data_IF_400521421949
#
_entry.id   IF_400521421949
#
_cell.length_a   1.000
_cell.length_b   1.000
_cell.length_c   1.000
_cell.angle_alpha   90.00
_cell.angle_beta   90.00
_cell.angle_gamma   90.00
#
_symmetry.space_group_name_H-M   'P 1'
#
loop_
_entity.id
_entity.type
_entity.pdbx_description
1 polymer ?
#
# COMPACT_ATOMS: atom_id res chain seq x y z
N UNK A 1 8.39 -9.95 -16.00
CA UNK A 1 7.79 -9.49 -14.56
C UNK A 1 6.91 -8.56 -14.11
N UNK A 2 7.51 -7.11 -14.59
CA UNK A 2 6.41 -5.86 -14.36
C UNK A 2 5.40 -5.91 -15.74
N UNK A 3 6.10 -6.10 -16.97
CA UNK A 3 5.63 -6.65 -17.73
C UNK A 3 4.25 -7.06 -17.69
N UNK A 4 4.56 -8.67 -17.07
CA UNK A 4 3.13 -9.28 -17.03
C UNK A 4 2.56 -8.95 -15.80
N UNK A 5 2.92 -7.95 -14.79
CA UNK A 5 2.05 -7.55 -13.70
C UNK A 5 1.17 -6.27 -14.16
N UNK A 6 1.82 -5.34 -15.61
CA UNK A 6 0.69 -4.29 -16.42
C UNK A 6 -0.06 -5.18 -16.69
N UNK A 7 0.14 -6.28 -17.41
CA UNK A 7 -1.12 -7.00 -18.54
C UNK A 7 -1.72 -7.46 -17.61
N UNK A 8 -1.85 -7.88 -16.36
CA UNK A 8 -2.49 -8.56 -15.38
C UNK A 8 -3.46 -7.21 -14.87
N UNK A 9 -2.78 -6.15 -14.91
CA UNK A 9 -3.58 -4.91 -14.25
C UNK A 9 -3.48 -4.69 -12.98
N UNK A 10 -2.24 -5.25 -12.10
CA UNK A 10 -2.20 -5.31 -11.06
C UNK A 10 -1.49 -4.04 -10.55
N UNK A 11 -1.90 -3.52 -9.30
CA UNK A 11 -1.46 -2.19 -8.66
C UNK A 11 -1.71 -0.85 -9.45
N UNK A 12 -2.49 -1.16 -10.12
CA UNK A 12 -3.29 0.78 -11.04
C UNK A 12 -3.91 1.37 -9.97
N UNK A 13 -3.32 2.68 -10.32
CA UNK A 13 -3.60 3.78 -8.94
C UNK A 13 -3.37 2.96 -7.53
N UNK A 14 -2.72 2.63 -7.84
CA UNK A 14 -1.95 2.73 -6.05
C UNK A 14 -0.82 3.48 -5.89
N UNK A 15 -0.48 3.97 -4.43
CA UNK A 15 0.37 4.53 -4.03
C UNK A 15 1.58 3.38 -2.73
N UNK A 16 2.47 4.08 -2.77
CA UNK A 16 3.20 3.36 -1.75
C UNK A 16 3.95 4.27 -1.07
N UNK A 17 4.19 4.17 0.43
CA UNK A 17 4.93 4.51 1.29
C UNK A 17 5.54 3.73 2.03
N UNK A 18 6.96 3.70 1.75
CA UNK A 18 7.95 3.32 1.75
C UNK A 18 8.82 3.94 3.35
N UNK A 19 8.71 3.10 4.22
CA UNK A 19 9.88 3.57 5.89
C UNK A 19 11.19 3.15 5.50
N UNK A 20 12.07 3.57 5.63
CA UNK A 20 13.63 3.82 5.42
C UNK A 20 13.83 4.69 6.45
N UNK A 21 13.64 4.04 7.56
CA UNK A 21 14.24 4.69 9.09
C UNK A 21 15.18 3.79 9.44
N UNK A 22 16.17 4.00 10.26
CA UNK A 22 17.12 2.92 10.38
C UNK A 22 16.73 1.08 11.40
N UNK A 23 15.88 1.69 11.84
CA UNK A 23 14.43 0.34 12.50
C UNK A 23 14.43 -0.68 11.31
N UNK A 24 14.34 -0.24 9.80
CA UNK A 24 13.78 -0.97 8.94
C UNK A 24 15.58 -1.80 8.26
N UNK A 25 16.70 -1.04 8.80
CA UNK A 25 18.28 -1.47 8.01
C UNK A 25 18.15 -2.96 7.74
N UNK A 26 18.66 -3.42 7.05
CA UNK A 26 18.65 -4.58 6.59
C UNK A 26 17.38 -5.27 5.42
N UNK A 27 17.15 -6.40 5.73
CA UNK A 27 16.19 -6.95 4.82
C UNK A 27 14.43 -6.16 5.19
N UNK A 28 14.04 -5.35 6.00
CA UNK A 28 13.35 -4.83 6.08
C UNK A 28 12.81 -3.45 4.79
N UNK A 29 13.88 -2.79 5.05
CA UNK A 29 14.17 -1.94 4.11
C UNK A 29 14.35 -2.48 3.00
N UNK A 30 15.08 -3.48 2.06
CA UNK A 30 15.49 -3.92 0.83
C UNK A 30 14.13 -4.18 0.48
N UNK A 31 13.01 -4.85 1.47
CA UNK A 31 11.49 -5.73 0.62
C UNK A 31 11.06 -3.99 1.14
N UNK A 32 10.95 -3.19 1.29
CA UNK A 32 10.03 -1.91 1.58
C UNK A 32 10.07 -1.12 0.42
N UNK A 33 11.43 -1.11 0.14
CA UNK A 33 12.05 -0.21 -1.48
C UNK A 33 11.55 -1.05 -3.15
N UNK A 34 11.74 -2.65 -2.66
CA UNK A 34 11.73 -3.35 -4.17
C UNK A 34 9.80 -3.28 -3.77
N UNK A 35 9.43 -2.86 -2.97
CA UNK A 35 8.12 -2.78 -3.14
C UNK A 35 7.23 -1.70 -3.75
N UNK A 36 7.77 -1.03 -2.94
CA UNK A 36 7.15 0.47 -3.25
C UNK A 36 7.75 1.10 -4.43
N UNK A 37 8.91 0.59 -5.13
CA UNK A 37 9.56 1.32 -6.73
C UNK A 37 8.75 -0.37 -7.08
N UNK A 38 8.04 -0.98 -6.91
CA UNK A 38 7.48 -1.76 -8.00
C UNK A 38 5.77 -1.52 -8.17
N UNK A 39 5.21 -0.59 -6.76
CA UNK A 39 3.74 0.14 -7.20
C UNK A 39 4.19 1.54 -8.10
N UNK A 40 5.30 1.89 -8.12
CA UNK A 40 5.51 3.29 -8.45
C UNK A 40 5.53 3.22 -9.93
N UNK A 41 6.00 1.83 -10.55
CA UNK A 41 5.97 1.39 -11.76
C UNK A 41 5.02 0.97 -12.73
N UNK A 42 4.10 0.43 -12.00
CA UNK A 42 2.93 -0.04 -12.10
C UNK A 42 1.81 0.74 -12.08
N UNK A 43 2.01 1.75 -11.20
CA UNK A 43 0.81 2.78 -11.22
C UNK A 43 1.02 3.53 -12.93
N UNK A 44 -0.61 4.06 -13.19
CA UNK A 44 -0.81 4.67 -14.13
C UNK A 44 -0.79 6.30 -14.22
N UNK A 45 -0.45 6.75 -14.95
CA UNK A 45 -0.33 8.28 -15.16
C UNK A 45 -1.39 8.89 -14.26
N UNK A 46 -2.02 10.04 -13.82
CA UNK A 46 -0.82 10.71 -13.27
C UNK A 46 0.24 10.44 -11.83
N UNK A 47 -0.20 9.06 -11.10
CA UNK A 47 0.43 8.78 -10.60
C UNK A 47 1.84 7.80 -10.76
N UNK A 48 2.04 7.40 -11.92
CA UNK A 48 3.12 6.30 -12.71
C UNK A 48 4.39 7.25 -12.13
N UNK A 49 5.74 6.39 -11.53
CA UNK A 49 6.60 7.12 -11.05
C UNK A 49 6.65 7.81 -9.94
N UNK A 50 5.64 8.16 -8.85
CA UNK A 50 5.66 8.99 -7.65
C UNK A 50 5.22 8.05 -6.59
N UNK A 51 6.32 8.12 -5.45
CA UNK A 51 6.19 7.55 -4.30
C UNK A 51 6.37 8.69 -3.61
N UNK A 52 5.24 8.39 -1.77
CA UNK A 52 5.57 9.25 -0.68
C UNK A 52 6.61 8.74 0.00
N UNK A 53 7.29 9.46 0.60
CA UNK A 53 7.97 9.01 1.85
C UNK A 53 7.64 9.78 3.26
N UNK A 54 7.88 9.39 4.20
CA UNK A 54 7.45 9.99 5.30
C UNK A 54 7.19 11.30 5.51
N UNK A 55 8.50 12.22 4.46
CA UNK A 55 8.49 13.39 4.52
C UNK A 55 7.77 14.71 3.74
N UNK A 56 6.49 13.71 3.34
CA UNK A 56 5.75 14.46 2.81
C UNK A 56 6.01 14.82 0.91
N UNK A 57 7.18 14.43 0.40
CA UNK A 57 6.74 14.87 -0.68
C UNK A 57 7.37 13.71 -1.82
N UNK A 58 6.43 13.42 -2.60
CA UNK A 58 6.02 12.20 -3.26
C UNK A 58 6.93 12.55 -4.42
N UNK A 59 8.64 12.12 -4.79
CA UNK A 59 9.44 11.97 -5.96
C UNK A 59 10.25 10.42 -6.17
N UNK A 60 10.34 10.07 -7.09
CA UNK A 60 10.88 8.91 -7.01
C UNK A 60 12.40 9.65 -8.16
N UNK A 61 13.50 9.93 -7.78
CA UNK A 61 14.79 10.32 -9.09
C UNK A 61 15.54 8.72 -9.35
N UNK A 62 15.56 8.84 -10.69
CA UNK A 62 16.78 7.95 -11.11
C UNK A 62 16.27 7.28 -12.19
N UNK A 63 17.62 7.35 -13.31
CA UNK A 63 17.24 6.37 -14.25
C UNK A 63 17.05 5.06 -14.83
N UNK A 64 17.96 4.42 -13.71
CA UNK A 64 18.26 2.81 -13.64
C UNK A 64 17.32 2.77 -12.38
N UNK A 65 17.04 1.51 -11.56
CA UNK A 65 16.93 0.71 -10.74
C UNK A 65 17.88 0.44 -9.33
N UNK A 66 18.89 0.74 -9.95
CA UNK A 66 19.97 1.19 -8.85
C UNK A 66 20.01 2.51 -8.26
N UNK A 67 19.86 3.36 -9.09
CA UNK A 67 19.66 4.67 -8.83
C UNK A 67 18.32 5.19 -8.12
N UNK A 68 17.38 4.29 -8.85
CA UNK A 68 16.35 4.58 -8.09
C UNK A 68 16.21 3.87 -6.72
N UNK A 69 16.76 2.97 -6.17
CA UNK A 69 16.54 2.43 -5.26
C UNK A 69 17.40 3.04 -3.82
N UNK A 70 18.87 3.26 -4.50
CA UNK A 70 19.66 4.68 -3.96
C UNK A 70 18.98 5.66 -3.36
N UNK A 71 18.13 6.22 -4.39
CA UNK A 71 17.70 7.19 -4.02
C UNK A 71 16.67 7.34 -3.02
N UNK A 72 15.59 6.06 -3.17
CA UNK A 72 14.85 6.01 -2.03
C UNK A 72 15.38 5.61 -0.46
N UNK A 73 16.54 4.61 -0.50
CA UNK A 73 17.31 4.39 0.23
C UNK A 73 17.79 5.42 1.20
N UNK A 74 18.15 7.01 0.26
CA UNK A 74 18.32 8.12 0.77
C UNK A 74 17.43 8.99 1.19
N UNK A 75 16.42 8.78 0.94
CA UNK A 75 15.49 10.08 1.13
C UNK A 75 14.78 10.36 2.68
N UNK A 76 14.68 11.24 2.92
CA UNK A 76 14.59 11.69 4.47
C UNK A 76 13.34 10.94 4.85
N UNK A 77 13.44 10.39 5.98
CA UNK A 77 12.71 9.68 6.70
C UNK A 77 12.32 10.47 8.13
N UNK A 78 10.73 10.06 8.63
CA UNK A 78 10.42 10.83 9.67
C UNK A 78 10.02 9.91 10.63
N UNK A 79 9.69 10.22 11.67
CA UNK A 79 9.22 9.48 13.05
C UNK A 79 8.11 8.70 12.45
N UNK A 80 6.95 9.61 12.16
CA UNK A 80 5.66 9.18 11.88
C UNK A 80 5.15 9.70 10.61
N UNK A 81 4.04 8.96 10.19
CA UNK A 81 3.14 9.08 9.08
C UNK A 81 1.91 9.95 9.32
N UNK A 82 1.91 11.40 8.56
CA UNK A 82 0.45 11.98 8.56
C UNK A 82 -0.30 11.78 7.80
N UNK A 83 -1.22 10.79 7.78
CA UNK A 83 -2.07 10.69 7.30
C UNK A 83 -3.22 11.69 6.33
N UNK A 84 -3.34 12.53 7.39
CA UNK A 84 -4.17 13.93 6.43
C UNK A 84 -3.32 13.91 5.44
N UNK A 85 -2.04 14.55 5.16
CA UNK A 85 -0.83 15.56 4.72
C UNK A 85 -0.78 14.74 3.64
N UNK A 86 -1.10 13.05 3.65
CA UNK A 86 -0.76 12.21 2.44
C UNK A 86 -2.07 12.38 1.51
N UNK A 87 -3.57 11.77 2.79
CA UNK A 87 -4.98 12.38 1.37
C UNK A 87 -4.72 13.59 0.48
N UNK A 88 -4.45 14.96 1.80
CA UNK A 88 -4.64 16.16 0.97
C UNK A 88 -3.65 16.19 0.13
N UNK A 89 -2.64 15.87 -0.26
CA UNK A 89 -2.18 16.01 -1.51
C UNK A 89 -2.62 15.02 -2.51
N UNK A 90 -2.79 13.42 -2.55
CA UNK A 90 -3.51 12.62 -3.41
C UNK A 90 -4.93 13.59 -3.84
N UNK A 91 -5.59 14.40 -2.77
CA UNK A 91 -7.02 14.95 -2.97
C UNK A 91 -6.17 15.81 -4.02
N UNK A 92 -5.67 16.71 -3.81
CA UNK A 92 -4.85 18.40 -4.36
C UNK A 92 -4.28 17.61 -5.74
N UNK A 93 -3.62 17.21 -6.50
CA UNK A 93 -3.44 15.96 -7.73
C UNK A 93 -4.76 15.53 -8.30
N UNK A 94 -5.82 15.15 -7.29
CA UNK A 94 -6.73 14.72 -8.42
C UNK A 94 -7.44 15.72 -8.71
N UNK A 95 -8.00 16.93 -7.49
CA UNK A 95 -8.47 18.24 -8.21
C UNK A 95 -8.23 18.94 -9.01
N UNK A 96 -6.59 19.27 -9.07
CA UNK A 96 -5.82 20.28 -9.72
C UNK A 96 -5.58 19.33 -11.62
N UNK A 97 -6.16 18.21 -11.30
CA UNK A 97 -5.61 17.52 -12.53
C UNK A 97 -7.13 17.08 -13.26
N UNK A 98 -8.50 17.60 -12.76
CA UNK A 98 -9.70 17.41 -12.86
C UNK A 98 -9.69 15.97 -12.71
N UNK A 99 -9.37 14.50 -12.06
CA UNK A 99 -9.10 13.42 -12.50
C UNK A 99 -10.40 12.90 -12.56
N UNK A 100 -11.17 11.67 -13.00
CA UNK A 100 -12.00 10.94 -12.95
C UNK A 100 -12.05 10.31 -11.53
N UNK A 101 -13.27 9.47 -11.13
CA UNK A 101 -13.05 8.80 -10.08
C UNK A 101 -12.34 7.37 -10.40
N UNK A 102 -12.10 7.01 -11.58
CA UNK A 102 -11.72 5.86 -12.14
C UNK A 102 -10.27 5.92 -11.65
N UNK A 103 -9.60 6.93 -12.31
CA UNK A 103 -8.30 7.25 -12.14
C UNK A 103 -7.61 7.62 -10.80
N UNK A 104 -8.42 7.82 -10.21
CA UNK A 104 -7.94 8.08 -8.75
C UNK A 104 -7.51 6.75 -7.78
N UNK A 105 -6.64 7.61 -6.56
CA UNK A 105 -5.26 6.11 -5.88
C UNK A 105 -7.16 5.40 -5.14
N UNK A 106 -6.94 3.98 -5.26
CA UNK A 106 -7.80 3.27 -5.01
C UNK A 106 -6.72 3.05 -3.65
N UNK A 107 -5.98 2.15 -3.27
CA UNK A 107 -4.96 1.75 -2.26
C UNK A 107 -3.59 2.82 -1.89
N UNK A 108 -3.68 2.83 -1.16
CA UNK A 108 -2.24 3.27 -0.41
C UNK A 108 -1.70 2.38 0.72
N UNK A 109 -0.52 2.05 0.08
CA UNK A 109 0.05 0.35 0.72
C UNK A 109 1.75 1.14 1.56
N UNK A 110 1.55 1.14 3.03
CA UNK A 110 2.41 1.84 3.81
C UNK A 110 3.35 0.55 4.43
N UNK A 111 4.43 0.02 3.60
CA UNK A 111 5.57 -0.79 3.95
C UNK A 111 6.15 0.11 5.18
N UNK A 112 6.32 -0.56 6.47
CA UNK A 112 6.84 -0.20 7.89
C UNK A 112 6.88 -1.62 8.51
N UNK A 113 8.48 -1.48 9.50
CA UNK A 113 8.48 -2.44 10.99
C UNK A 113 7.29 -2.06 12.11
N UNK A 114 6.52 -0.87 11.97
CA UNK A 114 5.85 -0.33 13.23
C UNK A 114 4.38 -1.33 12.89
N UNK A 115 3.53 -1.23 14.04
CA UNK A 115 1.87 -1.05 13.64
C UNK A 115 1.50 -0.07 13.27
N UNK A 116 0.07 -0.07 12.67
CA UNK A 116 -0.05 0.97 12.31
C UNK A 116 -0.57 2.33 13.02
N UNK A 117 -0.96 1.98 13.81
CA UNK A 117 -1.62 2.65 14.81
C UNK A 117 -0.25 3.81 16.06
N UNK A 118 0.92 2.92 15.55
CA UNK A 118 2.02 3.89 15.59
C UNK A 118 3.12 4.40 15.21
N UNK A 119 2.18 4.14 13.42
CA UNK A 119 3.16 4.86 12.23
C UNK A 119 2.19 5.99 12.35
N UNK A 120 0.55 5.85 12.91
CA UNK A 120 0.20 7.43 12.54
C UNK A 120 0.60 8.16 13.78
N UNK A 121 0.14 9.69 13.66
CA UNK A 121 0.32 11.08 14.20
C UNK A 121 -0.64 11.36 15.13
N UNK A 122 -2.02 10.61 14.46
CA UNK A 122 -2.57 10.97 15.26
C UNK A 122 -4.02 9.51 15.28
N UNK A 123 -5.48 9.54 16.11
CA UNK A 123 -6.21 8.70 15.97
C UNK A 123 -7.02 8.39 14.84
N UNK A 124 -6.87 7.25 14.28
CA UNK A 124 -7.06 6.84 12.53
C UNK A 124 -8.45 7.32 12.68
N UNK A 125 -9.37 6.52 13.58
CA UNK A 125 -10.84 6.98 13.27
C UNK A 125 -11.46 8.16 13.23
N UNK A 126 -10.94 9.52 13.73
CA UNK A 126 -10.76 10.97 13.66
C UNK A 126 -10.48 11.31 12.57
N UNK A 127 -8.89 10.89 12.14
CA UNK A 127 -8.29 11.33 10.78
C UNK A 127 -9.41 10.89 9.47
N UNK A 128 -9.46 9.55 9.77
CA UNK A 128 -10.39 8.94 8.12
C UNK A 128 -11.60 9.62 8.70
N UNK A 129 -12.38 10.34 9.54
CA UNK A 129 -13.75 11.29 9.30
C UNK A 129 -13.64 12.30 8.55
N UNK A 130 -12.39 12.66 8.73
CA UNK A 130 -12.07 14.42 8.13
C UNK A 130 -11.66 14.45 7.03
N UNK A 131 -10.61 12.94 6.70
CA UNK A 131 -10.42 12.03 4.82
C UNK A 131 -11.61 12.37 4.25
N UNK A 132 -12.65 11.27 4.56
CA UNK A 132 -14.04 11.09 4.09
C UNK A 132 -14.68 12.42 3.73
N UNK A 133 -14.95 13.39 4.61
CA UNK A 133 -15.28 14.90 4.53
C UNK A 133 -14.78 15.76 3.53
N UNK A 134 -13.31 16.09 3.54
CA UNK A 134 -12.71 16.63 2.44
C UNK A 134 -13.01 16.10 1.14
N UNK A 135 -12.90 14.64 1.35
CA UNK A 135 -13.32 14.06 -0.18
C UNK A 135 -14.78 14.05 -0.71
N UNK A 136 -15.73 14.25 0.50
CA UNK A 136 -17.20 14.14 0.03
C UNK A 136 -17.20 15.83 -0.66
N UNK A 137 -16.74 16.62 0.22
CA UNK A 137 -17.10 17.91 -0.51
C UNK A 137 -16.25 18.61 -1.78
N UNK A 138 -15.55 17.26 -2.20
CA UNK A 138 -14.16 17.73 -3.84
C UNK A 138 -15.01 17.08 -4.62
N UNK A 139 -15.97 16.08 -4.21
CA UNK A 139 -16.78 15.00 -5.25
C UNK A 139 -16.42 13.74 -5.18
N UNK A 140 -15.44 13.49 -4.64
CA UNK A 140 -14.51 11.86 -4.70
C UNK A 140 -14.89 11.21 -3.60
N UNK A 141 -16.15 11.61 -2.50
CA UNK A 141 -16.67 10.82 -1.59
C UNK A 141 -16.76 9.41 -1.53
N UNK A 142 -16.85 8.85 -2.97
CA UNK A 142 -17.19 7.33 -3.15
C UNK A 142 -15.79 6.90 -3.77
N UNK A 143 -14.98 7.23 -3.42
CA UNK A 143 -13.27 6.87 -4.04
C UNK A 143 -12.35 7.10 -2.99
N UNK A 144 -12.50 7.53 -2.01
CA UNK A 144 -11.89 7.52 -1.11
C UNK A 144 -10.60 6.07 -1.08
N UNK A 145 -9.25 6.64 -0.93
CA UNK A 145 -8.68 5.55 -1.05
C UNK A 145 -8.21 4.52 0.35
N UNK A 146 -8.11 3.29 -0.05
CA UNK A 146 -7.78 2.43 1.53
C UNK A 146 -6.25 2.20 1.48
N UNK A 147 -6.16 2.24 3.04
CA UNK A 147 -4.60 1.86 3.62
C UNK A 147 -4.51 0.70 3.80
N UNK A 148 -3.58 0.33 2.74
CA UNK A 148 -2.74 -1.26 3.46
C UNK A 148 -1.80 -1.26 4.12
N UNK A 149 -1.94 -1.21 5.66
CA UNK A 149 -0.41 -0.94 6.17
C UNK A 149 -0.01 -2.59 6.45
N UNK A 150 1.57 -2.91 6.27
CA UNK A 150 2.27 -3.83 6.16
C UNK A 150 2.95 -3.76 6.89
N UNK A 151 2.80 -4.46 7.89
CA UNK A 151 4.52 -5.03 8.69
C UNK A 151 5.49 -5.67 8.20
N UNK A 152 6.47 -5.41 7.80
CA UNK A 152 7.87 -6.17 7.34
C UNK A 152 8.89 -6.94 8.01
N UNK A 153 8.58 -6.35 9.44
CA UNK A 153 9.25 -7.08 10.57
C UNK A 153 9.09 -8.62 10.44
N UNK A 154 9.78 -9.93 10.65
CA UNK A 154 9.82 -10.48 11.10
C UNK A 154 9.46 -11.17 12.31
N UNK A 155 7.87 -11.67 12.11
CA UNK A 155 7.31 -12.25 13.50
C UNK A 155 7.09 -13.46 12.46
N UNK A 156 7.25 -14.58 13.80
CA UNK A 156 7.25 -15.87 13.50
C UNK A 156 5.66 -16.32 13.47
N UNK A 157 4.76 -15.39 12.76
CA UNK A 157 3.52 -15.40 12.80
C UNK A 157 3.01 -15.40 11.48
N UNK A 158 1.94 -16.02 11.63
CA UNK A 158 0.90 -16.33 10.07
C UNK A 158 1.00 -14.70 10.00
N UNK A 159 0.89 -14.80 8.50
CA UNK A 159 -0.10 -13.41 8.54
C UNK A 159 -1.63 -12.97 8.86
N UNK A 160 -1.42 -12.01 9.61
CA UNK A 160 -3.14 -11.56 10.77
C UNK A 160 -3.36 -10.49 10.05
N UNK A 161 -4.72 -10.50 9.10
CA UNK A 161 -5.14 -9.74 8.30
C UNK A 161 -6.26 -9.23 9.47
N UNK A 162 -6.04 -7.72 9.93
CA UNK A 162 -6.95 -7.04 10.41
C UNK A 162 -7.52 -6.00 9.86
N UNK A 163 -9.22 -5.38 10.16
CA UNK A 163 -9.53 -4.72 9.32
C UNK A 163 -10.04 -3.77 10.09
N UNK A 164 -9.51 -2.45 10.16
CA UNK A 164 -10.39 -1.19 10.64
C UNK A 164 -10.70 -0.54 9.61
N UNK A 165 -11.86 0.73 10.05
CA UNK A 165 -12.73 1.30 9.13
C UNK A 165 -11.59 1.90 7.83
N UNK A 166 -11.37 1.40 6.49
CA UNK A 166 -10.34 2.07 5.50
C UNK A 166 -9.38 1.22 5.47
N UNK A 167 -8.93 0.28 6.65
CA UNK A 167 -7.66 0.21 6.47
C UNK A 167 -7.61 -1.51 6.90
N UNK A 168 -6.77 -1.92 5.86
CA UNK A 168 -6.25 -3.27 6.22
C UNK A 168 -4.57 -3.55 6.46
N UNK A 169 -5.05 -4.21 8.02
CA UNK A 169 -3.45 -4.67 8.39
C UNK A 169 -3.10 -5.80 7.82
N UNK A 170 -1.39 -5.92 7.49
CA UNK A 170 -1.25 -7.11 6.96
C UNK A 170 0.39 -7.33 7.60
N UNK A 171 0.59 -8.42 8.55
CA UNK A 171 2.11 -8.71 8.94
C UNK A 171 2.80 -9.83 7.95
N UNK A 172 4.32 -9.87 8.03
CA UNK A 172 5.05 -10.82 7.37
C UNK A 172 5.16 -10.87 5.94
N UNK A 173 6.03 -11.55 5.40
CA UNK A 173 6.28 -11.40 3.92
C UNK A 173 5.79 -13.03 3.03
N UNK A 174 5.00 -13.15 2.62
CA UNK A 174 4.91 -14.18 1.58
C UNK A 174 4.11 -14.00 0.23
N UNK A 175 4.81 -14.23 -0.66
CA UNK A 175 5.12 -14.84 -2.05
C UNK A 175 3.39 -14.61 -2.96
N UNK A 176 2.54 -15.15 -1.30
CA UNK A 176 1.01 -15.51 -2.37
C UNK A 176 0.20 -14.41 -1.68
N UNK A 177 0.65 -13.34 -0.65
CA UNK A 177 0.22 -12.16 -0.12
C UNK A 177 0.13 -11.27 -1.79
N UNK A 178 1.56 -11.09 -1.88
CA UNK A 178 1.62 -10.55 -2.74
C UNK A 178 0.77 -10.64 -3.91
N UNK A 179 0.51 -12.37 -4.70
CA UNK A 179 -0.50 -12.19 -5.21
C UNK A 179 -2.19 -11.63 -5.35
N UNK A 180 -1.89 -11.82 -3.88
CA UNK A 180 -3.73 -11.23 -3.16
C UNK A 180 -3.67 -9.87 -3.50
N UNK A 181 -2.68 -9.51 -3.36
CA UNK A 181 -2.71 -7.77 -3.67
C UNK A 181 -2.75 -7.23 -4.93
N UNK A 182 -2.01 -8.25 -5.98
CA UNK A 182 -2.68 -7.55 -6.89
C UNK A 182 -3.91 -7.76 -8.01
N UNK A 183 -4.60 -8.74 -7.37
CA UNK A 183 -5.36 -8.71 -7.52
C UNK A 183 -6.81 -7.78 -7.72
N UNK A 184 -7.25 -7.13 -8.74
CA UNK A 184 -7.31 -5.61 -8.83
C UNK A 184 -9.17 -5.21 -8.20
N UNK A 185 -9.57 -6.29 -7.64
CA UNK A 185 -11.39 -5.96 -6.74
C UNK A 185 -12.18 -6.75 -5.92
N UNK A 186 -11.24 -7.06 -5.35
CA UNK A 186 -11.25 -8.37 -4.08
C UNK A 186 -11.20 -6.93 -2.97
N UNK A 187 -12.37 -6.99 -2.12
CA UNK A 187 -12.11 -6.41 -0.65
C UNK A 187 -11.16 -7.70 -0.16
N UNK A 188 -10.38 -6.76 0.67
CA UNK A 188 -9.20 -7.60 1.33
C UNK A 188 -9.86 -8.40 2.42
N UNK A 189 -9.77 -9.41 2.69
CA UNK A 189 -11.01 -10.41 3.54
C UNK A 189 -10.08 -11.57 3.82
N UNK A 190 -9.52 -11.78 5.05
CA UNK A 190 -8.72 -12.74 5.47
C UNK A 190 -9.43 -14.08 5.24
N UNK A 191 -10.80 -14.28 5.14
CA UNK A 191 -11.36 -15.44 5.08
C UNK A 191 -11.75 -15.79 3.56
N UNK A 192 -11.40 -14.86 2.99
CA UNK A 192 -12.05 -14.63 1.47
C UNK A 192 -10.55 -15.16 0.73
N UNK A 193 -9.55 -14.94 1.21
CA UNK A 193 -8.25 -15.03 1.28
C UNK A 193 -7.82 -16.41 1.01
N UNK A 194 -8.17 -16.62 2.63
CA UNK A 194 -8.09 -18.23 3.25
C UNK A 194 -8.51 -18.91 1.99
N UNK A 195 -9.65 -18.99 1.77
CA UNK A 195 -10.91 -19.30 1.16
C UNK A 195 -10.30 -19.72 -0.51
N UNK A 196 -9.92 -18.74 -1.08
CA UNK A 196 -9.31 -18.74 -2.14
C UNK A 196 -7.96 -19.25 -1.93
N UNK A 197 -6.97 -19.20 -1.38
CA UNK A 197 -5.54 -19.74 -1.12
C UNK A 197 -6.08 -21.68 -1.05
N UNK A 198 -7.50 -22.20 -0.36
CA UNK A 198 -7.38 -23.12 -0.14
C UNK A 198 -8.32 -24.05 -0.95
N UNK A 199 -9.11 -23.35 -1.97
CA UNK A 199 -9.93 -24.02 -2.61
C UNK A 199 -8.85 -24.58 -4.24
N UNK A 200 -7.64 -24.03 -4.51
CA UNK A 200 -6.90 -25.07 -5.07
C UNK A 200 -6.82 -26.31 -4.87
N UNK A 201 -6.83 -26.67 -6.35
CA UNK A 201 -6.80 -28.17 -6.67
C UNK A 201 -5.84 -29.22 -5.32
N UNK A 202 -4.22 -28.14 -5.28
CA UNK A 202 -4.00 -29.56 -4.06
C UNK A 202 -4.52 -29.36 -2.98
N UNK A 203 -5.67 -28.50 -2.23
CA UNK A 203 -6.29 -29.07 -1.20
C UNK A 203 -7.76 -29.94 -1.52
N UNK A 204 -7.93 -29.98 -2.51
CA UNK A 204 -8.92 -30.83 -2.91
C UNK A 204 -9.08 -32.45 -2.42
N UNK A 205 -8.19 -32.63 -2.04
CA UNK A 205 -8.19 -34.13 -1.59
C UNK A 205 -7.85 -34.29 0.01
N UNK A 206 -8.44 -33.39 0.53
CA UNK A 206 -8.44 -32.81 1.83
C UNK A 206 -9.27 -33.54 2.26
N UNK A 207 -10.04 -34.45 3.50
CA UNK A 207 -11.32 -34.89 3.76
C UNK A 207 -11.40 -34.66 5.45
N UNK A 208 -12.29 -33.46 5.79
CA UNK A 208 -12.75 -33.69 7.10
C UNK A 208 -13.32 -34.36 7.75
N UNK A 209 -12.55 -35.50 8.34
CA UNK A 209 -12.76 -36.60 9.51
C UNK A 209 -13.45 -35.91 10.79
N UNK A 210 -14.55 -36.02 11.11
CA UNK A 210 -15.71 -36.01 12.17
C UNK A 210 -15.26 -36.89 12.64
#
# INVERSE_FOLDING_TARGET
MVDDLKKKGSFTNCMAISDVSGSMEGEPMEVAVALGLLVSELSQKPWKGKMITFTHKPEVKGKDLKSKTRFVKNMEWGINTDFQKVFDLILKVAVDGKLKSEDMIKRVFVFSDMEFDQASCSPWETDYKRIVSKYREKGYGGVVPEIVSWNLRDTTSTPVMGRQKGVALVSGFSKNLIKVFLDRDREIDPVMIMEDVISGVEYSKLVVID
#
